data_IF_504725264226
#
_entry.id   IF_504725264226
#
_cell.length_a   1.000
_cell.length_b   1.000
_cell.length_c   1.000
_cell.angle_alpha   90.00
_cell.angle_beta   90.00
_cell.angle_gamma   90.00
#
_symmetry.space_group_name_H-M   'P 1'
#
loop_
_entity.id
_entity.type
_entity.pdbx_description
1 polymer ?
#
# COMPACT_ATOMS: atom_id res chain seq x y z
N UNK A 1 -2.69 30.91 -36.76
CA UNK A 1 -3.83 29.77 -36.39
C UNK A 1 -3.12 29.96 -35.09
N UNK A 2 -3.50 30.33 -34.27
CA UNK A 2 -3.41 29.92 -32.63
C UNK A 2 -3.97 28.60 -31.65
N UNK A 3 -3.01 27.89 -31.50
CA UNK A 3 -3.17 26.72 -31.33
C UNK A 3 -4.26 26.75 -30.02
N UNK A 4 -5.24 26.13 -29.88
CA UNK A 4 -6.20 26.20 -28.75
C UNK A 4 -5.62 25.66 -27.56
N UNK A 5 -5.32 26.74 -26.55
CA UNK A 5 -4.83 26.65 -25.85
C UNK A 5 -4.90 25.67 -24.48
N UNK A 6 -5.81 24.71 -24.62
CA UNK A 6 -6.82 24.02 -23.97
C UNK A 6 -5.88 22.91 -23.10
N UNK A 7 -6.27 23.03 -21.94
CA UNK A 7 -5.13 21.93 -20.54
C UNK A 7 -5.54 20.69 -21.50
N UNK A 8 -4.80 19.89 -21.68
CA UNK A 8 -4.67 18.22 -22.24
C UNK A 8 -5.24 17.68 -20.94
N UNK A 9 -5.73 17.94 -19.58
CA UNK A 9 -5.80 17.44 -18.60
C UNK A 9 -7.55 17.24 -18.71
N UNK A 10 -8.02 18.45 -19.40
CA UNK A 10 -9.52 18.63 -19.45
C UNK A 10 -10.44 17.80 -19.82
N UNK A 11 -9.75 16.77 -20.64
CA UNK A 11 -10.61 15.26 -21.24
C UNK A 11 -10.96 14.16 -20.00
N UNK A 12 -9.85 14.86 -18.82
CA UNK A 12 -10.33 13.79 -17.37
C UNK A 12 -11.19 14.79 -16.68
N UNK A 13 -11.67 15.93 -17.04
CA UNK A 13 -12.33 16.74 -16.08
C UNK A 13 -13.44 16.18 -15.42
N UNK A 14 -14.04 14.83 -15.82
CA UNK A 14 -15.50 14.29 -15.31
C UNK A 14 -14.86 13.04 -13.92
N UNK A 15 -13.38 13.05 -13.72
CA UNK A 15 -12.83 12.04 -12.62
C UNK A 15 -11.78 12.99 -12.24
N UNK A 16 -11.60 14.23 -11.53
CA UNK A 16 -10.55 14.57 -10.71
C UNK A 16 -9.94 14.17 -10.04
N UNK A 17 -9.73 13.16 -9.26
CA UNK A 17 -9.20 11.69 -9.23
C UNK A 17 -8.05 11.85 -10.10
N UNK A 18 -8.21 11.18 -11.30
CA UNK A 18 -7.41 10.53 -12.69
C UNK A 18 -7.19 11.75 -13.32
N UNK A 19 -7.85 12.95 -13.48
CA UNK A 19 -6.96 14.23 -13.78
C UNK A 19 -5.46 14.75 -12.71
N UNK A 20 -5.84 14.74 -11.51
CA UNK A 20 -4.90 14.87 -10.47
C UNK A 20 -3.97 13.76 -10.56
N UNK A 21 -4.16 12.77 -10.71
CA UNK A 21 -3.18 11.80 -10.76
C UNK A 21 -1.95 11.70 -11.92
N UNK A 22 -2.63 12.04 -13.07
CA UNK A 22 -2.39 12.29 -14.16
C UNK A 22 -1.48 13.41 -14.36
N UNK A 23 -1.88 14.73 -13.81
CA UNK A 23 -0.92 15.80 -13.88
C UNK A 23 -0.18 15.79 -13.21
N UNK A 24 0.11 15.11 -11.95
CA UNK A 24 1.35 14.80 -11.01
C UNK A 24 2.02 13.92 -11.53
N UNK A 25 1.85 13.06 -12.62
CA UNK A 25 2.68 11.96 -13.10
C UNK A 25 3.25 12.68 -14.29
N UNK A 26 2.81 13.69 -15.08
CA UNK A 26 3.12 14.42 -16.41
C UNK A 26 4.17 15.38 -16.23
N UNK A 27 4.01 16.21 -14.84
CA UNK A 27 4.65 17.68 -14.01
C UNK A 27 6.21 16.40 -13.59
N UNK A 28 5.90 15.32 -12.46
CA UNK A 28 6.82 15.21 -12.47
C UNK A 28 7.97 14.53 -13.28
N UNK A 29 7.53 13.46 -14.29
CA UNK A 29 8.43 13.50 -15.25
C UNK A 29 9.18 14.27 -16.37
N UNK A 30 8.10 15.49 -16.37
CA UNK A 30 9.05 16.90 -16.38
C UNK A 30 10.47 17.36 -16.29
N UNK A 31 9.77 17.67 -14.71
CA UNK A 31 10.78 17.92 -13.44
C UNK A 31 11.91 16.51 -13.55
N UNK A 32 12.01 15.61 -13.80
CA UNK A 32 12.99 14.97 -14.32
C UNK A 32 14.07 14.54 -15.85
N UNK A 33 13.54 15.97 -16.48
CA UNK A 33 14.23 16.05 -17.98
C UNK A 33 12.97 15.41 -19.02
N UNK A 34 12.48 14.58 -18.89
CA UNK A 34 11.51 13.72 -19.86
C UNK A 34 10.68 14.70 -20.62
N UNK A 35 9.89 14.51 -21.81
CA UNK A 35 8.81 15.27 -22.67
C UNK A 35 7.73 13.92 -22.24
N UNK A 36 7.17 14.83 -21.57
CA UNK A 36 5.71 13.95 -21.20
C UNK A 36 4.68 14.60 -21.36
N UNK A 37 3.85 13.73 -22.09
CA UNK A 37 1.88 14.73 -22.66
C UNK A 37 1.14 13.76 -22.58
N UNK A 38 0.09 13.97 -22.23
CA UNK A 38 -1.12 13.29 -22.70
C UNK A 38 -1.65 13.49 -23.91
N UNK A 39 -1.48 12.36 -24.71
CA UNK A 39 -2.46 12.41 -26.43
C UNK A 39 -3.72 12.80 -26.44
N UNK A 40 -4.62 11.21 -25.09
CA UNK A 40 -6.21 11.92 -24.77
C UNK A 40 -6.49 10.73 -24.27
N UNK A 41 -7.87 10.31 -24.62
CA UNK A 41 -8.49 8.73 -23.44
C UNK A 41 -9.27 8.35 -24.08
N UNK A 42 -8.78 6.71 -24.88
CA UNK A 42 -9.40 5.76 -25.23
C UNK A 42 -10.59 5.24 -25.03
N UNK A 43 -11.13 5.85 -23.24
CA UNK A 43 -12.37 5.69 -23.00
C UNK A 43 -13.03 6.85 -24.00
N UNK A 44 -12.72 7.75 -23.73
CA UNK A 44 -13.72 8.93 -23.78
C UNK A 44 -13.84 9.57 -25.08
N UNK A 45 -13.03 9.14 -26.27
CA UNK A 45 -12.54 9.51 -27.47
C UNK A 45 -12.48 8.45 -28.13
N UNK A 46 -13.46 7.50 -28.51
CA UNK A 46 -14.11 6.37 -28.92
C UNK A 46 -13.63 6.48 -30.76
N UNK A 47 -14.23 7.45 -30.82
CA UNK A 47 -14.39 8.00 -32.77
C UNK A 47 -12.27 8.45 -33.06
N UNK A 48 -11.36 9.00 -32.06
CA UNK A 48 -10.06 8.87 -32.30
C UNK A 48 -9.38 7.48 -31.87
N UNK A 49 -10.02 6.96 -31.15
CA UNK A 49 -9.55 5.77 -30.99
C UNK A 49 -10.09 4.11 -31.31
N UNK A 50 -10.20 4.18 -32.63
CA UNK A 50 -10.41 3.14 -33.44
C UNK A 50 -10.34 1.23 -33.11
N UNK A 51 -10.46 1.31 -31.88
CA UNK A 51 -10.08 0.02 -31.99
C UNK A 51 -11.21 -1.00 -31.49
N UNK A 52 -10.68 -2.29 -32.09
CA UNK A 52 -11.52 -3.33 -32.12
C UNK A 52 -11.27 -5.00 -31.65
N UNK A 53 -12.00 -4.85 -30.07
CA UNK A 53 -12.61 -4.20 -29.36
C UNK A 53 -12.29 -2.72 -28.75
N UNK A 54 -13.13 -2.05 -28.21
CA UNK A 54 -12.76 -0.77 -28.16
C UNK A 54 -12.02 -1.39 -26.65
N UNK A 55 -10.83 -0.23 -26.31
CA UNK A 55 -9.88 -0.18 -25.59
C UNK A 55 -10.50 0.62 -24.25
N UNK A 56 -10.80 0.16 -22.66
CA UNK A 56 -10.98 0.80 -21.51
C UNK A 56 -9.99 1.18 -20.70
N UNK A 57 -9.08 2.07 -21.23
CA UNK A 57 -8.01 2.41 -20.85
C UNK A 57 -8.28 4.48 -20.35
N UNK A 58 -7.97 4.88 -19.80
CA UNK A 58 -7.88 6.19 -18.92
C UNK A 58 -7.38 7.44 -20.13
N UNK A 59 -6.17 6.54 -19.85
CA UNK A 59 -5.00 7.75 -21.02
C UNK A 59 -4.42 6.69 -22.45
N UNK A 60 -3.81 7.69 -23.19
CA UNK A 60 -2.69 7.46 -23.70
C UNK A 60 -1.63 8.65 -23.57
N UNK A 61 -0.84 7.98 -22.91
CA UNK A 61 0.42 9.02 -22.39
C UNK A 61 1.65 8.56 -23.63
N UNK A 62 2.54 10.18 -24.03
CA UNK A 62 3.53 9.95 -24.52
C UNK A 62 5.23 10.17 -23.65
N UNK A 63 5.76 9.82 -23.74
CA UNK A 63 7.33 9.99 -22.65
C UNK A 63 8.44 10.02 -23.64
N UNK A 64 9.17 11.00 -24.17
CA UNK A 64 10.13 10.97 -24.88
C UNK A 64 9.86 10.41 -26.57
N UNK A 65 8.47 11.03 -27.31
CA UNK A 65 7.96 10.45 -28.01
C UNK A 65 7.66 8.92 -28.38
N UNK A 66 7.60 8.05 -27.03
CA UNK A 66 6.95 6.62 -27.33
C UNK A 66 5.50 6.88 -26.23
N UNK A 67 4.49 6.57 -27.15
CA UNK A 67 2.94 6.50 -26.54
C UNK A 67 2.46 5.38 -26.26
N UNK A 68 2.28 5.25 -24.90
CA UNK A 68 1.85 4.02 -24.39
C UNK A 68 0.25 4.45 -23.76
N UNK A 69 -0.82 3.29 -23.10
CA UNK A 69 -1.57 3.60 -22.76
C UNK A 69 -1.53 2.99 -21.08
N UNK A 70 -2.34 4.16 -20.55
CA UNK A 70 -2.32 4.02 -18.91
C UNK A 70 -3.48 3.96 -18.47
N UNK A 71 -3.48 3.08 -17.79
CA UNK A 71 -4.92 3.08 -16.72
C UNK A 71 -5.02 3.22 -15.23
N UNK A 72 -5.72 4.00 -14.54
CA UNK A 72 -5.19 4.61 -13.26
C UNK A 72 -6.16 3.26 -12.34
N UNK A 73 -5.77 3.44 -11.21
CA UNK A 73 -6.17 2.54 -10.29
C UNK A 73 -5.88 3.35 -8.61
N UNK A 74 -6.78 2.82 -7.47
CA UNK A 74 -6.69 3.31 -6.50
C UNK A 74 -6.55 2.32 -5.61
N UNK A 75 -5.76 2.20 -4.69
CA UNK A 75 -5.75 1.37 -3.35
C UNK A 75 -6.40 1.41 -2.53
N UNK A 76 -7.50 0.22 -2.83
CA UNK A 76 -8.36 0.03 -1.29
C UNK A 76 -7.88 0.32 -0.04
N UNK A 77 -8.74 0.68 1.23
CA UNK A 77 -8.10 0.23 2.40
C UNK A 77 -8.56 -1.02 2.50
N UNK A 78 -7.57 -1.78 3.54
CA UNK A 78 -8.34 -3.18 3.87
C UNK A 78 -10.04 -3.21 4.63
N UNK A 79 -10.07 -4.03 4.10
CA UNK A 79 -12.35 -3.52 4.29
C UNK A 79 -12.13 -3.36 5.92
N UNK A 80 -11.33 -3.24 6.69
CA UNK A 80 -11.79 -2.83 8.34
C UNK A 80 -12.06 -1.53 8.71
N UNK A 81 -12.21 -1.32 9.87
CA UNK A 81 -12.61 -0.34 10.22
C UNK A 81 -11.71 0.11 10.51
N UNK A 82 -11.69 1.96 9.82
CA UNK A 82 -10.56 2.66 10.17
C UNK A 82 -10.17 2.91 11.28
N UNK A 83 -10.88 2.72 12.46
CA UNK A 83 -10.72 2.79 14.00
C UNK A 83 -9.73 1.57 14.69
N UNK A 84 -9.90 0.46 13.78
CA UNK A 84 -9.18 -0.46 14.48
C UNK A 84 -7.61 -0.32 13.65
N UNK A 85 -7.35 0.14 12.71
CA UNK A 85 -6.01 0.79 12.05
C UNK A 85 -5.56 1.95 13.04
N UNK A 86 -6.24 2.77 13.38
CA UNK A 86 -5.87 3.90 14.48
C UNK A 86 -5.23 3.54 15.97
N UNK A 87 -5.98 1.85 16.29
CA UNK A 87 -6.03 1.59 17.31
C UNK A 87 -4.76 0.66 17.12
N UNK A 88 -4.48 -0.19 16.21
CA UNK A 88 -2.87 -0.91 16.20
C UNK A 88 -1.99 -0.14 15.83
N UNK A 89 -1.87 1.00 14.97
CA UNK A 89 -0.71 2.02 15.21
C UNK A 89 -1.05 2.37 16.72
N UNK A 90 -1.04 3.04 17.50
CA UNK A 90 -1.16 3.38 18.32
C UNK A 90 -0.57 2.53 20.10
N UNK A 91 -1.23 1.46 19.62
CA UNK A 91 -0.74 0.17 20.54
C UNK A 91 0.50 -0.29 20.10
N UNK A 92 1.01 0.03 19.03
CA UNK A 92 2.41 -0.52 18.46
C UNK A 92 3.32 0.40 18.59
N UNK A 93 3.07 1.60 18.73
CA UNK A 93 3.93 2.56 18.69
C UNK A 93 4.45 2.67 20.30
N UNK A 94 3.32 2.25 21.53
CA UNK A 94 3.33 2.50 22.66
C UNK A 94 4.23 1.64 22.89
N UNK A 95 3.82 0.42 22.47
CA UNK A 95 4.59 -0.74 23.46
C UNK A 95 6.57 -0.93 22.87
N UNK A 96 6.01 -0.40 21.44
CA UNK A 96 7.80 -0.50 21.43
C UNK A 96 8.35 0.95 22.04
N UNK A 97 8.27 1.79 22.49
CA UNK A 97 8.61 2.85 23.36
C UNK A 97 9.14 2.01 25.13
N UNK A 98 8.20 1.09 25.25
CA UNK A 98 7.64 0.55 26.49
C UNK A 98 9.01 -0.47 26.42
N UNK A 99 9.48 -1.68 25.40
CA UNK A 99 9.73 -2.80 25.52
C UNK A 99 11.63 -2.42 24.43
N UNK A 100 11.59 -1.31 24.45
CA UNK A 100 12.95 -1.27 23.40
C UNK A 100 14.27 -1.70 24.40
N UNK A 101 14.29 -1.17 25.68
CA UNK A 101 15.53 -1.18 26.71
C UNK A 101 15.58 -3.02 27.27
N UNK A 102 14.16 -3.26 27.30
CA UNK A 102 13.60 -5.06 27.66
C UNK A 102 14.51 -5.69 26.71
N UNK A 103 14.04 -5.01 25.29
CA UNK A 103 14.64 -6.25 24.08
C UNK A 103 15.96 -6.28 24.34
N UNK A 104 16.81 -5.55 24.73
CA UNK A 104 18.39 -5.30 24.67
C UNK A 104 19.20 -6.75 25.40
N UNK A 105 18.03 -6.88 26.25
CA UNK A 105 18.31 -8.05 27.47
C UNK A 105 18.07 -9.35 27.12
N UNK A 106 17.18 -9.42 25.83
CA UNK A 106 16.16 -10.74 24.56
C UNK A 106 17.58 -11.65 24.53
N UNK A 107 17.74 -12.85 24.91
CA UNK A 107 18.73 -14.21 24.16
C UNK A 107 18.53 -14.03 22.32
N UNK A 108 18.38 -13.64 21.89
CA UNK A 108 17.94 -13.36 20.48
C UNK A 108 18.51 -12.04 20.12
N UNK A 109 19.01 -10.79 21.19
CA UNK A 109 18.78 -9.34 20.44
C UNK A 109 17.37 -8.71 20.01
N UNK A 110 16.23 -9.34 20.36
CA UNK A 110 15.07 -8.83 20.35
C UNK A 110 13.97 -9.68 20.78
N UNK A 111 12.94 -9.03 20.70
CA UNK A 111 11.41 -9.20 20.93
C UNK A 111 10.53 -9.22 19.66
N UNK A 112 9.73 -10.84 19.77
CA UNK A 112 8.25 -10.37 18.55
C UNK A 112 7.24 -10.67 19.50
N UNK A 113 6.06 -9.48 19.76
CA UNK A 113 5.05 -9.26 20.17
C UNK A 113 3.77 -9.41 19.28
N UNK A 114 2.90 -10.79 19.82
CA UNK A 114 1.75 -11.27 18.82
C UNK A 114 0.62 -10.81 19.73
N UNK A 115 -0.24 -9.64 19.37
CA UNK A 115 -1.54 -9.36 19.87
C UNK A 115 -2.71 -9.31 18.88
N UNK A 116 -3.99 -9.05 19.69
CA UNK A 116 -5.45 -8.82 19.08
C UNK A 116 -5.51 -7.45 18.94
N UNK A 117 -6.24 -6.66 17.59
CA UNK A 117 -6.76 -5.19 18.21
C UNK A 117 -8.18 -5.41 18.99
N UNK A 118 -8.78 -5.93 18.85
CA UNK A 118 -10.17 -6.38 19.89
C UNK A 118 -9.97 -6.08 20.95
N UNK A 119 -8.97 -6.23 22.13
CA UNK A 119 -8.90 -6.09 23.60
C UNK A 119 -8.90 -4.52 23.83
N UNK A 120 -8.30 -3.81 22.41
CA UNK A 120 -7.84 -2.50 22.49
C UNK A 120 -8.95 -1.25 22.08
N UNK A 121 -10.08 -1.80 21.21
CA UNK A 121 -10.64 -0.63 20.45
C UNK A 121 -11.45 -0.65 21.84
N UNK A 122 -11.78 0.82 22.01
CA UNK A 122 -12.72 1.70 22.52
C UNK A 122 -12.70 1.47 24.33
N UNK A 123 -11.54 1.19 24.62
CA UNK A 123 -11.32 0.82 25.89
C UNK A 123 -10.63 1.91 26.62
N UNK A 124 -11.11 2.29 27.82
CA UNK A 124 -10.77 3.57 28.84
C UNK A 124 -9.35 3.49 28.95
N UNK A 125 -8.28 4.30 29.51
CA UNK A 125 -7.02 4.88 29.37
C UNK A 125 -6.33 4.16 30.40
N UNK A 126 -7.42 3.64 31.89
CA UNK A 126 -6.97 3.22 32.54
C UNK A 126 -6.91 1.72 32.29
N UNK A 127 -8.01 1.08 31.44
CA UNK A 127 -7.82 -0.58 30.77
C UNK A 127 -6.51 -0.56 29.74
N UNK A 128 -6.58 0.34 29.16
CA UNK A 128 -5.66 0.36 27.81
C UNK A 128 -4.07 0.56 28.86
N UNK A 129 -4.20 1.17 29.64
CA UNK A 129 -2.66 1.04 30.78
C UNK A 129 -2.18 -0.12 31.10
N UNK A 130 -3.63 -0.99 31.78
CA UNK A 130 -3.10 -2.47 32.32
C UNK A 130 -2.66 -3.41 31.53
N UNK A 131 -3.39 -3.46 29.98
CA UNK A 131 -2.85 -4.50 29.03
C UNK A 131 -1.95 -3.90 28.18
N UNK A 132 -1.08 -2.85 28.58
CA UNK A 132 0.41 -2.55 28.21
C UNK A 132 0.85 -2.85 29.19
N UNK A 133 1.13 -3.13 30.48
CA UNK A 133 1.51 -3.26 31.88
C UNK A 133 1.44 -4.43 31.40
N UNK A 134 0.65 -5.57 31.60
CA UNK A 134 0.50 -6.93 30.93
C UNK A 134 1.41 -7.28 30.24
N UNK A 135 1.80 -6.81 29.10
CA UNK A 135 2.09 -7.18 27.51
C UNK A 135 4.39 -6.73 28.01
N UNK A 136 4.12 -5.96 29.34
CA UNK A 136 5.22 -5.37 28.88
C UNK A 136 5.81 -6.68 30.28
N UNK A 137 5.20 -6.77 31.45
CA UNK A 137 5.36 -8.16 32.43
C UNK A 137 5.52 -9.34 32.09
N UNK A 138 4.61 -9.85 30.90
CA UNK A 138 4.73 -10.76 29.87
C UNK A 138 6.38 -11.17 29.44
N UNK A 139 6.84 -9.87 28.68
CA UNK A 139 8.05 -10.12 28.40
C UNK A 139 8.84 -10.16 29.07
N UNK A 140 9.24 -9.14 29.85
CA UNK A 140 10.30 -9.51 31.44
C UNK A 140 10.73 -10.64 31.78
N UNK A 141 9.17 -11.42 31.83
CA UNK A 141 8.96 -13.07 31.72
C UNK A 141 9.29 -13.83 31.26
N UNK A 142 9.30 -13.96 29.74
CA UNK A 142 10.27 -14.43 28.62
C UNK A 142 11.81 -14.47 28.55
N UNK A 143 12.02 -12.84 28.91
CA UNK A 143 13.23 -12.88 29.03
C UNK A 143 14.01 -13.62 30.05
N UNK A 144 13.43 -13.28 31.64
CA UNK A 144 13.79 -14.14 32.38
C UNK A 144 14.09 -15.29 32.65
N UNK A 145 13.36 -16.00 31.48
CA UNK A 145 12.94 -17.09 31.35
C UNK A 145 14.05 -18.06 30.20
N UNK A 146 14.29 -17.15 29.84
CA UNK A 146 15.25 -17.99 28.43
C UNK A 146 14.33 -18.04 27.14
N UNK A 147 12.84 -17.99 27.48
CA UNK A 147 12.14 -18.89 26.56
C UNK A 147 10.82 -18.09 26.28
N UNK A 148 9.99 -18.25 25.09
CA UNK A 148 8.99 -17.57 24.58
C UNK A 148 7.91 -17.54 26.01
N UNK A 149 7.07 -16.91 25.92
CA UNK A 149 5.83 -16.76 26.98
C UNK A 149 4.07 -16.15 26.68
N UNK A 150 3.56 -17.50 27.15
CA UNK A 150 2.45 -16.63 27.12
C UNK A 150 1.45 -17.18 28.42
N UNK A 151 0.38 -16.24 28.60
CA UNK A 151 -0.16 -16.49 29.87
C UNK A 151 -0.96 -16.84 29.95
N UNK A 152 -1.18 -18.12 29.56
CA UNK A 152 -2.60 -18.63 29.65
C UNK A 152 -4.07 -18.69 30.63
N UNK A 153 -3.72 -17.75 32.11
CA UNK A 153 -4.40 -17.77 33.14
C UNK A 153 -4.93 -16.46 33.22
N UNK A 154 -4.45 -15.46 32.58
CA UNK A 154 -5.11 -13.55 31.95
C UNK A 154 -5.15 -13.47 31.10
N UNK A 155 -6.84 -13.63 30.32
CA UNK A 155 -7.41 -13.26 29.51
C UNK A 155 -9.00 -13.89 29.16
N UNK A 156 -9.39 -13.91 28.09
CA UNK A 156 -11.03 -13.70 28.39
C UNK A 156 -11.76 -15.29 27.28
N UNK A 157 -12.47 -16.39 28.38
CA UNK A 157 -13.07 -17.25 27.73
C UNK A 157 -13.70 -16.79 25.97
N UNK A 158 -12.94 -16.15 25.28
CA UNK A 158 -13.46 -16.44 23.61
C UNK A 158 -12.25 -16.96 22.42
N UNK A 159 -12.66 -16.77 21.09
CA UNK A 159 -12.42 -17.45 20.30
C UNK A 159 -11.16 -16.70 19.53
N UNK A 160 -10.16 -15.74 20.26
CA UNK A 160 -9.00 -15.07 19.94
C UNK A 160 -7.54 -15.66 20.82
N UNK A 161 -6.18 -15.26 20.32
CA UNK A 161 -5.65 -15.80 20.89
C UNK A 161 -4.90 -15.14 21.80
N UNK A 162 -4.34 -15.98 23.45
CA UNK A 162 -3.99 -14.74 24.43
C UNK A 162 -2.64 -14.01 23.32
N UNK A 163 -2.13 -12.93 23.73
CA UNK A 163 -0.60 -12.26 23.66
C UNK A 163 -0.04 -13.28 23.99
N UNK A 164 1.30 -12.92 22.81
CA UNK A 164 2.57 -14.08 22.64
C UNK A 164 3.84 -13.69 23.22
N UNK A 165 4.65 -13.66 23.97
CA UNK A 165 6.23 -12.58 23.85
C UNK A 165 7.17 -14.13 23.18
N UNK A 166 7.97 -13.75 21.77
CA UNK A 166 9.25 -14.56 21.81
C UNK A 166 10.11 -13.96 21.16
N UNK A 167 11.46 -14.38 21.24
CA UNK A 167 12.84 -13.76 20.88
C UNK A 167 12.92 -13.94 19.36
N UNK A 168 13.00 -13.45 18.58
CA UNK A 168 13.55 -12.80 17.49
C UNK A 168 15.14 -12.47 17.29
N UNK A 169 16.15 -13.56 16.48
CA UNK A 169 17.41 -13.39 16.05
C UNK A 169 17.74 -11.90 15.19
N UNK A 170 18.28 -11.16 15.64
CA UNK A 170 18.16 -9.99 15.84
C UNK A 170 19.47 -9.29 15.54
N UNK A 171 20.11 -9.01 13.69
CA UNK A 171 21.13 -8.77 12.98
C UNK A 171 21.36 -7.24 12.69
N UNK A 172 20.37 -6.36 13.61
CA UNK A 172 20.25 -4.94 13.16
C UNK A 172 19.47 -4.08 14.41
N UNK A 173 19.81 -2.59 14.48
CA UNK A 173 19.11 -1.82 15.16
C UNK A 173 17.62 -1.95 15.69
N UNK A 174 17.19 -3.15 14.95
CA UNK A 174 15.68 -3.08 15.50
C UNK A 174 15.28 -4.10 16.63
N UNK A 175 14.84 -3.82 17.82
CA UNK A 175 15.20 -4.71 18.75
C UNK A 175 13.82 -5.58 19.30
N UNK A 176 12.60 -4.57 18.74
CA UNK A 176 11.14 -5.05 18.93
C UNK A 176 10.22 -4.91 17.96
N UNK A 177 9.77 -6.30 17.86
CA UNK A 177 8.50 -6.41 16.67
C UNK A 177 7.44 -6.75 17.56
N UNK A 178 6.26 -6.01 16.99
CA UNK A 178 4.58 -5.91 17.15
C UNK A 178 4.01 -6.71 16.10
N UNK A 179 3.17 -7.60 15.97
CA UNK A 179 2.28 -8.21 15.29
C UNK A 179 0.63 -8.24 15.69
N UNK A 180 0.00 -8.03 15.03
CA UNK A 180 -1.36 -8.25 15.37
C UNK A 180 -2.26 -9.58 14.60
N UNK A 181 -2.10 -10.58 15.14
CA UNK A 181 -3.19 -11.57 14.92
C UNK A 181 -4.74 -11.63 14.96
N UNK A 182 -5.22 -10.74 13.69
CA UNK A 182 -6.44 -11.11 13.41
C UNK A 182 -6.67 -12.09 12.68
N UNK A 183 -7.61 -13.18 12.20
CA UNK A 183 -7.89 -14.13 11.58
C UNK A 183 -9.03 -13.17 10.18
N UNK A 184 -9.94 -11.76 10.43
CA UNK A 184 -10.68 -11.30 9.61
C UNK A 184 -9.61 -10.45 8.94
N UNK A 185 -8.66 -10.66 9.14
CA UNK A 185 -7.46 -9.17 8.65
C UNK A 185 -6.46 -9.96 8.09
N UNK A 186 -5.50 -11.01 7.41
CA UNK A 186 -4.65 -11.04 7.07
C UNK A 186 -3.32 -10.09 7.27
N UNK A 187 -3.16 -9.57 8.17
CA UNK A 187 -2.36 -8.36 7.89
C UNK A 187 -1.32 -8.72 9.21
N UNK A 188 -0.15 -8.44 8.28
CA UNK A 188 1.49 -8.09 9.09
C UNK A 188 2.40 -6.78 8.68
N UNK A 189 2.14 -5.82 8.97
CA UNK A 189 3.16 -5.06 9.07
C UNK A 189 4.34 -4.50 9.91
N UNK A 190 5.90 -4.48 9.89
CA UNK A 190 6.30 -4.17 10.57
C UNK A 190 7.00 -3.16 10.69
N UNK A 191 6.45 -2.52 11.78
CA UNK A 191 7.47 -0.79 11.71
C UNK A 191 8.79 -1.32 12.10
N UNK A 192 9.76 -0.38 11.54
CA UNK A 192 10.85 -0.75 11.47
C UNK A 192 11.60 1.00 12.35
N UNK A 193 12.60 1.23 12.87
CA UNK A 193 12.99 2.29 13.60
C UNK A 193 13.09 3.30 13.05
N UNK A 194 13.40 3.15 11.65
CA UNK A 194 13.64 4.52 10.62
C UNK A 194 12.22 4.71 11.02
N UNK A 195 10.91 4.43 11.10
CA UNK A 195 9.58 5.19 11.00
C UNK A 195 8.76 4.60 9.94
N UNK A 196 9.16 3.35 9.41
CA UNK A 196 8.40 3.02 8.16
C UNK A 196 7.64 1.41 8.66
N UNK A 197 6.84 1.37 7.72
CA UNK A 197 6.23 0.19 7.56
C UNK A 197 6.97 -0.86 7.07
N UNK A 198 6.98 -1.95 6.94
CA UNK A 198 7.05 -3.62 6.06
C UNK A 198 6.30 -3.82 5.96
N UNK A 199 5.98 -4.47 5.07
CA UNK A 199 4.66 -5.49 4.59
C UNK A 199 5.04 -6.59 4.42
N UNK A 200 4.23 -7.82 4.66
CA UNK A 200 4.58 -9.19 3.78
C UNK A 200 3.39 -8.95 2.60
N UNK A 201 3.67 -9.50 1.37
CA UNK A 201 2.72 -9.41 0.00
C UNK A 201 1.60 -10.14 0.48
N UNK A 202 2.69 -11.53 0.73
CA UNK A 202 1.18 -13.17 1.13
C UNK A 202 -0.01 -12.38 1.62
N UNK A 203 -0.02 -11.46 2.25
CA UNK A 203 -1.05 -10.71 3.53
C UNK A 203 -2.05 -9.64 2.67
N UNK A 204 -1.37 -8.78 2.15
CA UNK A 204 -2.04 -8.02 1.41
C UNK A 204 -2.01 -7.62 0.18
N UNK A 205 -1.92 -8.95 -0.10
CA UNK A 205 -2.32 -9.28 -1.96
C UNK A 205 -3.76 -9.87 -1.79
N UNK A 206 -4.19 -11.02 -0.96
CA UNK A 206 -5.84 -10.97 -0.79
C UNK A 206 -7.13 -9.89 -0.82
N UNK A 207 -6.01 -9.00 -0.28
CA UNK A 207 -7.16 -7.51 0.47
C UNK A 207 -6.92 -5.94 -0.38
N UNK A 208 -5.58 -6.02 -0.57
CA UNK A 208 -5.32 -4.68 -1.42
C UNK A 208 -4.52 -5.20 -3.12
N UNK A 209 -4.35 -6.31 -3.25
CA UNK A 209 -3.55 -6.48 -4.21
C UNK A 209 -4.64 -6.71 -5.49
N UNK A 210 -5.92 -7.10 -4.62
CA UNK A 210 -7.17 -7.68 -5.96
C UNK A 210 -8.00 -6.83 -7.07
N UNK A 211 -7.62 -5.18 -6.90
CA UNK A 211 -7.70 -4.24 -7.21
C UNK A 211 -6.81 -4.55 -8.96
N UNK A 212 -5.42 -3.96 -8.40
CA UNK A 212 -4.44 -4.33 -9.34
C UNK A 212 -4.56 -6.07 -10.54
N UNK A 213 -4.74 -7.05 -9.37
CA UNK A 213 -5.40 -8.02 -10.67
C UNK A 213 -6.41 -8.04 -10.97
N UNK A 214 -7.63 -7.26 -10.57
CA UNK A 214 -8.84 -7.07 -11.36
C UNK A 214 -8.47 -5.95 -12.69
N UNK A 215 -7.77 -5.09 -11.99
CA UNK A 215 -7.01 -4.15 -13.70
C UNK A 215 -6.51 -4.61 -14.62
N UNK A 216 -4.83 -5.98 -14.28
CA UNK A 216 -4.44 -6.56 -15.17
C UNK A 216 -4.89 -7.53 -16.15
N UNK A 217 -6.24 -8.61 -15.17
CA UNK A 217 -7.01 -9.62 -15.84
C UNK A 217 -7.77 -9.21 -16.52
N UNK A 218 -8.69 -8.20 -16.64
CA UNK A 218 -9.65 -7.86 -17.14
C UNK A 218 -9.64 -6.70 -17.80
N UNK A 219 -9.06 -5.61 -17.66
CA UNK A 219 -8.76 -4.51 -18.50
C UNK A 219 -7.56 -4.59 -19.36
N UNK A 220 -6.08 -4.48 -18.68
CA UNK A 220 -4.81 -4.57 -19.48
C UNK A 220 -4.37 -5.58 -20.32
N UNK A 221 -4.81 -6.56 -20.03
CA UNK A 221 -4.69 -7.85 -20.45
C UNK A 221 -5.88 -7.93 -21.95
N UNK A 222 -6.68 -6.89 -22.16
CA UNK A 222 -7.96 -6.30 -23.43
C UNK A 222 -7.06 -5.58 -23.90
N UNK A 223 -6.27 -4.84 -23.72
CA UNK A 223 -5.51 -3.75 -24.22
C UNK A 223 -4.44 -4.11 -24.71
N UNK A 224 -3.45 -5.31 -24.02
CA UNK A 224 -2.28 -6.03 -24.69
C UNK A 224 -2.87 -7.11 -25.81
N UNK A 225 -4.25 -7.41 -26.04
CA UNK A 225 -4.94 -8.23 -27.18
C UNK A 225 -4.76 -7.28 -28.05
N UNK A 226 -5.51 -6.46 -28.07
CA UNK A 226 -6.01 -5.33 -29.32
C UNK A 226 -4.49 -4.26 -29.40
N UNK A 227 -3.53 -3.88 -28.92
CA UNK A 227 -2.61 -3.00 -29.20
C UNK A 227 -1.11 -4.18 -28.73
N UNK A 228 -1.01 -4.81 -29.02
CA UNK A 228 0.67 -5.96 -28.83
C UNK A 228 1.52 -5.75 -28.45
N UNK A 229 1.92 -4.16 -29.35
CA UNK A 229 2.79 -3.74 -29.50
C UNK A 229 3.17 -1.96 -28.79
N UNK A 230 2.22 -1.78 -28.09
CA UNK A 230 2.17 -0.80 -27.11
C UNK A 230 2.57 -0.86 -26.40
N UNK A 231 3.15 -0.01 -25.09
CA UNK A 231 3.42 0.28 -23.84
C UNK A 231 2.25 0.23 -23.04
N UNK A 232 2.08 -0.81 -21.98
CA UNK A 232 0.80 -0.46 -20.93
C UNK A 232 1.57 -0.11 -19.45
N UNK A 233 0.87 1.38 -19.09
CA UNK A 233 1.60 1.66 -17.68
C UNK A 233 0.00 1.54 -16.88
N UNK A 234 0.44 1.09 -15.39
CA UNK A 234 -0.55 1.71 -14.51
C UNK A 234 -0.32 2.70 -13.47
N UNK A 235 -1.61 3.26 -13.56
CA UNK A 235 -0.81 4.48 -12.61
C UNK A 235 -1.67 4.03 -10.87
N UNK A 236 -1.12 3.98 -9.75
CA UNK A 236 -1.77 3.88 -9.04
C UNK A 236 -1.33 5.21 -7.66
N UNK A 237 -2.59 5.31 -7.20
CA UNK A 237 -3.04 6.74 -6.48
C UNK A 237 -3.81 6.10 -4.73
N UNK A 238 -2.64 6.37 -4.46
CA UNK A 238 -2.48 5.92 -2.64
C UNK A 238 -3.44 7.73 -1.70
N UNK A 239 -3.17 8.42 -2.44
CA UNK A 239 -3.43 10.41 -1.99
C UNK A 239 -5.12 9.78 -1.37
N UNK A 240 -5.18 10.36 0.15
CA UNK A 240 -6.45 10.19 0.55
C UNK A 240 -7.02 11.73 -0.03
N UNK A 241 -8.27 11.41 -1.24
CA UNK A 241 -8.99 12.14 -1.53
C UNK A 241 -10.43 12.44 -0.82
N UNK A 242 -10.88 14.29 -0.97
CA UNK A 242 -12.56 14.27 -0.90
C UNK A 242 -13.24 14.04 -1.83
N UNK A 243 -13.89 12.84 -1.92
CA UNK A 243 -15.03 13.01 -3.53
C UNK A 243 -15.87 14.15 -3.35
N UNK A 244 -15.64 15.10 -4.37
CA UNK A 244 -17.19 16.34 -4.55
C UNK A 244 -18.01 16.12 -3.60
N UNK A 245 -18.79 16.20 -2.67
CA UNK A 245 -19.78 15.72 -1.97
C UNK A 245 -19.93 15.00 -0.91
N UNK A 246 -18.68 13.98 -0.81
CA UNK A 246 -18.45 13.46 0.82
C UNK A 246 -17.85 13.99 1.71
N UNK A 247 -18.21 14.00 3.05
CA UNK A 247 -17.83 14.64 4.21
C UNK A 247 -16.33 14.20 5.18
N UNK A 248 -16.23 13.12 4.04
CA UNK A 248 -14.72 11.97 4.47
C UNK A 248 -14.49 11.87 3.41
N UNK A 249 -12.96 11.75 3.83
CA UNK A 249 -11.87 10.62 2.69
C UNK A 249 -12.28 9.41 2.28
N UNK A 250 -12.08 9.11 1.10
CA UNK A 250 -12.19 7.58 0.65
C UNK A 250 -11.02 6.97 1.51
N UNK A 251 -11.29 5.66 1.98
CA UNK A 251 -10.30 4.91 2.73
C UNK A 251 -9.33 4.19 1.69
N UNK A 252 -8.41 5.01 1.78
CA UNK A 252 -7.15 4.70 0.57
C UNK A 252 -5.85 4.13 1.37
N UNK A 253 -5.15 2.82 1.03
CA UNK A 253 -4.10 2.49 1.72
C UNK A 253 -2.59 2.78 1.11
N UNK A 254 -2.03 3.96 1.72
CA UNK A 254 -0.79 4.58 1.70
C UNK A 254 0.67 3.03 1.60
N UNK A 255 1.25 2.33 0.75
CA UNK A 255 1.72 1.56 1.15
C UNK A 255 3.29 2.41 1.07
N UNK A 256 4.56 2.10 1.20
CA UNK A 256 6.31 2.05 0.38
C UNK A 256 6.25 1.70 -0.66
N UNK A 257 6.26 2.39 -1.75
CA UNK A 257 6.80 2.35 -3.00
C UNK A 257 7.25 0.60 -3.08
N UNK A 258 8.25 0.45 -2.36
CA UNK A 258 8.93 -0.43 -2.71
C UNK A 258 8.32 -2.17 -2.46
N UNK A 259 7.41 -2.10 -1.11
CA UNK A 259 5.96 -2.49 -1.40
C UNK A 259 4.63 -2.78 -2.18
N UNK A 260 4.75 -1.92 -2.66
CA UNK A 260 3.84 -1.73 -3.56
C UNK A 260 4.29 -2.18 -5.40
N UNK A 261 5.48 -2.23 -5.36
CA UNK A 261 6.81 -2.42 -6.41
C UNK A 261 6.53 -3.78 -6.42
N UNK A 262 7.18 -4.28 -5.38
CA UNK A 262 7.42 -6.20 -5.26
C UNK A 262 6.16 -6.73 -5.05
N UNK A 263 4.27 -6.19 -4.91
CA UNK A 263 3.01 -6.68 -4.76
C UNK A 263 2.50 -6.84 -6.08
N UNK A 264 2.88 -5.34 -7.09
CA UNK A 264 2.87 -5.53 -8.94
C UNK A 264 3.71 -6.42 -9.42
N UNK A 265 4.59 -6.85 -8.95
CA UNK A 265 5.87 -7.92 -9.28
C UNK A 265 5.69 -9.14 -9.37
N UNK A 266 4.80 -9.62 -8.25
CA UNK A 266 4.22 -10.76 -7.80
C UNK A 266 3.10 -10.99 -8.83
N UNK A 267 2.18 -10.03 -8.88
CA UNK A 267 0.54 -10.15 -9.59
C UNK A 267 1.11 -9.94 -11.27
N UNK A 268 2.22 -9.38 -11.81
CA UNK A 268 2.38 -9.12 -13.19
C UNK A 268 3.33 -10.42 -13.40
N UNK A 269 3.82 -11.24 -12.76
CA UNK A 269 4.40 -12.35 -13.02
C UNK A 269 3.19 -13.67 -13.83
N UNK A 270 2.04 -13.49 -13.21
CA UNK A 270 0.99 -14.39 -13.48
C UNK A 270 0.31 -13.80 -15.04
N UNK A 271 0.80 -12.46 -15.01
CA UNK A 271 0.61 -12.11 -16.37
C UNK A 271 1.17 -11.24 -17.39
N UNK A 272 2.05 -12.58 -17.88
CA UNK A 272 3.62 -11.98 -18.11
C UNK A 272 3.33 -11.32 -19.71
N UNK A 273 4.38 -9.94 -19.88
CA UNK A 273 3.55 -9.23 -20.80
C UNK A 273 2.55 -8.26 -20.62
N UNK A 274 1.50 -8.20 -19.82
CA UNK A 274 0.62 -7.39 -20.34
C UNK A 274 0.97 -5.75 -19.32
N UNK A 275 1.93 -5.81 -18.36
CA UNK A 275 2.15 -4.52 -18.02
C UNK A 275 4.10 -4.23 -18.13
N UNK A 276 4.14 -2.82 -19.00
CA UNK A 276 5.07 -2.16 -18.88
C UNK A 276 5.77 -1.41 -17.83
N UNK A 277 5.02 -1.15 -17.17
CA UNK A 277 5.88 0.11 -15.88
C UNK A 277 4.39 0.41 -15.27
N UNK A 278 4.81 0.44 -13.88
CA UNK A 278 3.51 1.44 -12.98
C UNK A 278 4.44 2.16 -12.52
N UNK A 279 3.63 3.15 -11.67
CA UNK A 279 4.14 4.48 -10.54
C UNK A 279 2.89 4.64 -9.97
N UNK A 280 3.51 4.82 -8.54
CA UNK A 280 2.82 5.26 -7.24
C UNK A 280 2.43 6.86 -7.15
N UNK A 281 1.14 7.23 -7.22
CA UNK A 281 1.23 8.31 -6.61
C UNK A 281 1.17 8.74 -5.14
N UNK A 282 1.75 8.81 -4.28
CA UNK A 282 1.71 8.61 -2.70
C UNK A 282 2.10 10.00 -2.25
N UNK A 283 1.27 10.49 -0.95
CA UNK A 283 1.30 11.69 -0.30
C UNK A 283 2.56 12.41 0.33
N UNK A 284 3.27 11.31 0.44
CA UNK A 284 4.79 11.09 1.32
C UNK A 284 5.85 11.24 0.05
N UNK A 285 6.05 10.03 -0.68
CA UNK A 285 6.88 10.45 -1.52
C UNK A 285 6.12 10.72 -3.49
N UNK A 286 5.72 11.72 -3.50
CA UNK A 286 5.26 12.02 -5.06
C UNK A 286 4.83 11.11 -5.62
N UNK A 287 5.22 10.61 -7.35
CA UNK A 287 5.42 10.22 -7.65
C UNK A 287 6.76 8.99 -7.74
N UNK A 288 6.34 7.85 -7.70
CA UNK A 288 7.39 7.13 -7.63
C UNK A 288 7.47 5.61 -8.90
N UNK A 289 8.54 5.27 -9.93
CA UNK A 289 8.31 3.93 -10.40
C UNK A 289 8.22 2.73 -9.50
N UNK A 290 7.24 2.07 -9.82
CA UNK A 290 7.19 0.85 -8.70
C UNK A 290 7.62 -0.19 -9.31
N UNK A 291 7.07 -0.57 -10.79
CA UNK A 291 7.27 -1.63 -11.59
C UNK A 291 8.18 -1.21 -13.13
N UNK A 292 8.54 -2.51 -13.89
CA UNK A 292 9.28 -2.03 -15.69
C UNK A 292 10.76 -2.21 -14.71
N UNK A 293 11.39 -1.88 -16.69
CA UNK A 293 12.86 -1.38 -16.55
C UNK A 293 13.26 0.08 -15.98
N UNK A 294 14.29 -0.07 -14.97
CA UNK A 294 14.87 1.36 -14.33
C UNK A 294 13.92 1.79 -13.65
N UNK A 295 14.49 2.60 -12.70
CA UNK A 295 14.46 3.39 -11.43
C UNK A 295 13.71 4.78 -11.70
N UNK A 296 13.74 5.19 -13.28
CA UNK A 296 13.02 6.42 -13.45
C UNK A 296 11.66 6.34 -14.22
N UNK A 297 11.40 7.33 -14.38
CA UNK A 297 9.57 7.72 -15.06
C UNK A 297 9.12 7.56 -16.08
N UNK A 298 10.43 7.13 -17.06
CA UNK A 298 10.06 6.56 -17.96
C UNK A 298 9.02 4.82 -18.50
N UNK A 299 9.17 4.53 -19.93
CA UNK A 299 8.95 3.88 -20.40
C UNK A 299 9.66 2.50 -19.91
#
# INVERSE_FOLDING_TARGET
>A
MAADDTDPLQILADKPREMSAFAGLLEAMRNEGHQAELLGSPERQSDLYPFTPPIPVDAEVAVNGVAGFVDHTVLPAPQEDQRRVATQDAVAERLIGLLTDLAAEAPGGGLIVRLAAGPWMGVSRKAGDRLYAQVVAMASKAIKRGKPFVDMRQLPRGPFPVPTIGFWPCPDNHRVIISFTDITSGWSGRFTADGRWRFNISEIRPSIGRAIESKLRKQLARVRAVAANRPIGLLIDSRPMLSQGKKKPEPVFDLPPPVVGQLIHEIAEEWPGVLSKAWLVSPLSGVTPVYGKGDDLSW
#
